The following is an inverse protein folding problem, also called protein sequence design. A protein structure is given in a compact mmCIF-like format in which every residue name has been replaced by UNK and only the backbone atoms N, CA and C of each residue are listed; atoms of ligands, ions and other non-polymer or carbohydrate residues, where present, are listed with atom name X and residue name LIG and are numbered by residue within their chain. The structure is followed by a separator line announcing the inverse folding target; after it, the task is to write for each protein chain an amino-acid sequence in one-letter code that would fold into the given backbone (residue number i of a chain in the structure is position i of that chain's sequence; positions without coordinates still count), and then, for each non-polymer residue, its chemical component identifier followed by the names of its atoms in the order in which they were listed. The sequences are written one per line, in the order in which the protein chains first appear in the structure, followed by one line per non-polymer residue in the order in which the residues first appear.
data_IF_221333277097
#
_entry.id   IF_221333277097
#
_cell.length_a   1.000
_cell.length_b   1.000
_cell.length_c   1.000
_cell.angle_alpha   90.00
_cell.angle_beta   90.00
_cell.angle_gamma   90.00
#
_symmetry.space_group_name_H-M   'P 1'
#
loop_
_entity.id
_entity.type
_entity.pdbx_description
1 polymer ?
#
# COMPACT_ATOMS: atom_id res chain seq x y z
N UNK A 1 -78.86 11.22 10.03
CA UNK A 1 -79.28 11.42 8.96
C UNK A 1 -78.03 11.27 8.06
N UNK A 2 -77.86 10.13 7.23
CA UNK A 2 -77.25 9.44 6.23
C UNK A 2 -77.85 9.30 4.93
N UNK A 3 -79.30 10.10 4.41
CA UNK A 3 -79.86 10.53 2.89
C UNK A 3 -79.34 11.76 2.76
N UNK A 4 -77.93 12.19 2.27
CA UNK A 4 -78.19 13.29 1.39
C UNK A 4 -78.02 12.95 -0.42
N UNK A 5 -78.91 12.64 -1.42
CA UNK A 5 -78.64 12.52 -2.74
C UNK A 5 -77.63 12.92 -3.26
N UNK A 6 -76.86 13.97 -2.95
CA UNK A 6 -76.10 15.31 -3.46
C UNK A 6 -74.44 14.90 -2.73
N UNK A 7 -74.34 14.13 -1.63
CA UNK A 7 -73.32 13.95 -1.12
C UNK A 7 -73.31 12.81 0.01
N UNK A 8 -72.58 11.82 -0.64
CA UNK A 8 -72.37 10.60 0.14
C UNK A 8 -71.44 10.11 0.84
N UNK A 9 -70.91 10.61 2.47
CA UNK A 9 -70.00 10.27 3.64
C UNK A 9 -69.63 8.90 3.35
N UNK A 10 -69.97 8.01 2.85
CA UNK A 10 -69.84 6.72 2.97
C UNK A 10 -68.82 6.35 1.58
N UNK A 11 -68.90 6.84 0.54
CA UNK A 11 -68.27 6.92 -1.01
C UNK A 11 -67.32 8.06 -0.13
N UNK A 12 -67.17 9.62 0.27
CA UNK A 12 -65.98 9.78 0.61
C UNK A 12 -65.08 9.04 1.04
N UNK A 13 -65.26 8.81 2.46
CA UNK A 13 -64.34 7.59 3.31
C UNK A 13 -63.86 6.45 2.82
N UNK A 14 -64.37 5.79 1.61
CA UNK A 14 -63.86 4.83 0.84
C UNK A 14 -63.01 5.59 -0.45
N UNK A 15 -63.19 6.70 -1.31
CA UNK A 15 -62.05 7.33 -1.87
C UNK A 15 -61.11 8.23 -0.56
N UNK A 16 -61.19 8.23 0.48
CA UNK A 16 -60.01 8.82 1.17
C UNK A 16 -59.14 7.35 1.66
N UNK A 17 -59.88 6.14 1.77
CA UNK A 17 -59.12 5.24 2.23
C UNK A 17 -58.17 4.55 0.87
N UNK A 18 -58.79 4.70 -0.17
CA UNK A 18 -58.38 4.32 -1.65
C UNK A 18 -57.33 5.49 -1.34
N UNK A 19 -57.39 6.44 -1.58
CA UNK A 19 -56.09 7.43 -1.90
C UNK A 19 -54.68 6.95 -0.65
N UNK A 20 -55.47 7.00 0.57
CA UNK A 20 -54.26 6.62 1.44
C UNK A 20 -53.34 4.88 0.74
N UNK A 21 -54.17 3.72 0.34
CA UNK A 21 -53.99 2.60 -0.27
C UNK A 21 -52.92 3.05 -1.83
N UNK A 22 -53.09 3.75 -2.58
CA UNK A 22 -52.35 4.04 -3.49
C UNK A 22 -50.98 5.31 -2.87
N UNK A 23 -51.59 6.03 -2.01
CA UNK A 23 -50.06 6.36 -1.31
C UNK A 23 -49.22 4.88 -1.10
N UNK A 24 -49.85 4.11 0.13
CA UNK A 24 -48.83 3.47 0.48
C UNK A 24 -47.72 2.46 -0.93
N UNK A 25 -48.90 2.19 -1.57
CA UNK A 25 -48.38 1.53 -3.00
C UNK A 25 -47.34 2.09 -3.58
N UNK A 26 -47.83 3.41 -3.75
CA UNK A 26 -46.27 4.00 -4.28
C UNK A 26 -45.09 3.77 -3.45
N UNK A 27 -45.26 4.08 -2.34
CA UNK A 27 -44.28 4.45 -1.44
C UNK A 27 -43.27 2.54 -1.48
N UNK A 28 -44.24 1.38 -1.29
CA UNK A 28 -43.37 0.38 -1.69
C UNK A 28 -43.09 -0.17 -2.74
N UNK A 29 -43.14 0.34 -3.73
CA UNK A 29 -43.07 0.26 -5.41
C UNK A 29 -41.68 1.36 -5.20
N UNK A 30 -41.72 2.36 -4.62
CA UNK A 30 -40.50 3.34 -4.57
C UNK A 30 -39.13 2.62 -4.13
N UNK A 31 -39.68 1.71 -2.85
CA UNK A 31 -38.40 0.54 -2.10
C UNK A 31 -38.17 -0.15 -3.02
N UNK A 32 -39.07 -0.89 -3.94
CA UNK A 32 -38.64 -2.52 -4.36
C UNK A 32 -37.84 -1.65 -5.51
N UNK A 33 -37.82 -0.75 -6.17
CA UNK A 33 -37.44 0.05 -7.10
C UNK A 33 -35.91 0.08 -6.45
N UNK A 34 -35.76 0.83 -5.66
CA UNK A 34 -34.52 1.37 -4.89
C UNK A 34 -33.44 0.41 -4.31
N UNK A 35 -34.66 -0.88 -3.62
CA UNK A 35 -33.68 -1.81 -2.81
C UNK A 35 -33.88 -1.08 -1.31
N UNK A 36 -33.97 0.03 -1.05
CA UNK A 36 -33.43 1.23 0.34
C UNK A 36 -34.80 1.18 0.99
N UNK A 37 -34.55 0.77 1.90
CA UNK A 37 -35.61 1.15 3.37
C UNK A 37 -36.23 2.61 3.22
N UNK A 38 -35.35 3.49 3.38
CA UNK A 38 -35.07 4.82 3.39
C UNK A 38 -34.48 5.36 2.06
N UNK A 39 -35.51 5.84 1.41
CA UNK A 39 -35.05 6.48 0.13
C UNK A 39 -34.83 7.98 0.47
N UNK A 40 -35.75 9.07 1.14
CA UNK A 40 -35.81 10.07 0.91
C UNK A 40 -35.05 10.64 2.74
N UNK A 41 -34.69 12.15 2.29
CA UNK A 41 -34.80 12.65 4.42
C UNK A 41 -36.50 12.87 4.63
N UNK A 42 -37.45 12.63 3.62
CA UNK A 42 -39.11 12.51 4.29
C UNK A 42 -39.09 11.61 4.70
N UNK A 43 -38.31 10.30 4.64
CA UNK A 43 -39.03 9.29 5.13
C UNK A 43 -38.40 9.07 6.61
N UNK A 44 -36.85 9.47 6.68
CA UNK A 44 -36.42 8.96 8.30
C UNK A 44 -35.01 10.02 7.79
N UNK A 45 -35.04 10.87 8.53
CA UNK A 45 -33.57 12.30 8.04
C UNK A 45 -32.76 11.30 8.97
N UNK A 46 -32.50 10.84 9.84
CA UNK A 46 -31.94 10.48 11.19
C UNK A 46 -30.94 8.91 10.68
N UNK A 47 -31.89 8.26 9.85
CA UNK A 47 -31.37 7.29 9.39
C UNK A 47 -30.52 7.14 7.86
N UNK A 48 -31.32 8.09 7.07
CA UNK A 48 -30.23 8.32 6.52
C UNK A 48 -29.24 9.18 6.27
N UNK A 49 -29.16 10.09 7.64
CA UNK A 49 -27.66 11.26 7.65
C UNK A 49 -26.76 9.72 8.35
N UNK A 50 -26.99 8.78 8.80
CA UNK A 50 -26.38 7.96 9.25
C UNK A 50 -25.84 6.68 8.18
N UNK A 51 -26.51 6.75 7.04
CA UNK A 51 -25.96 5.71 6.20
C UNK A 51 -25.19 6.45 5.20
N UNK A 52 -25.76 8.19 4.74
CA UNK A 52 -24.59 9.04 4.12
C UNK A 52 -23.47 9.11 5.06
N UNK A 53 -22.90 9.47 6.24
CA UNK A 53 -21.96 8.70 7.17
C UNK A 53 -21.20 7.55 6.81
N UNK A 54 -21.81 6.82 6.81
CA UNK A 54 -21.13 5.58 6.56
C UNK A 54 -20.56 5.00 5.05
N UNK A 55 -21.45 5.82 3.87
CA UNK A 55 -20.71 5.24 2.93
C UNK A 55 -19.90 6.75 2.86
N UNK A 56 -19.83 7.54 3.58
CA UNK A 56 -18.57 8.63 3.15
C UNK A 56 -17.47 7.79 4.25
N UNK A 57 -17.42 6.83 5.05
CA UNK A 57 -16.25 5.71 6.10
C UNK A 57 -15.88 5.00 4.80
N UNK A 58 -16.77 4.54 3.99
CA UNK A 58 -16.54 3.56 2.86
C UNK A 58 -15.72 3.47 1.94
N UNK A 59 -16.18 4.99 1.65
CA UNK A 59 -15.37 5.46 0.65
C UNK A 59 -13.99 5.81 1.25
N UNK A 60 -13.69 6.84 2.25
CA UNK A 60 -12.52 7.12 2.92
C UNK A 60 -11.94 5.65 2.72
N UNK A 61 -12.75 4.45 3.64
CA UNK A 61 -11.84 3.17 3.89
C UNK A 61 -11.26 2.67 2.63
N UNK A 62 -12.22 2.69 1.51
CA UNK A 62 -11.61 2.40 0.03
C UNK A 62 -10.12 2.71 -0.59
N UNK A 63 -10.22 4.54 -0.11
CA UNK A 63 -9.08 4.98 -0.55
C UNK A 63 -7.37 4.72 0.45
N UNK A 64 -7.82 4.50 1.86
CA UNK A 64 -7.22 4.31 2.85
C UNK A 64 -6.57 2.95 2.02
N UNK A 65 -7.31 2.04 2.36
CA UNK A 65 -6.99 0.11 1.10
C UNK A 65 -6.23 0.40 -0.16
N UNK A 66 -6.27 1.11 -1.22
CA UNK A 66 -5.64 1.50 -2.01
C UNK A 66 -4.14 2.18 -1.41
N UNK A 67 -4.03 2.86 -0.69
CA UNK A 67 -3.07 2.87 -0.34
C UNK A 67 -1.91 2.37 0.20
N UNK A 68 -2.62 1.70 0.99
CA UNK A 68 -2.12 0.14 1.81
C UNK A 68 -1.47 -0.94 0.96
N UNK A 69 -2.36 -0.72 -0.44
CA UNK A 69 -2.05 -2.39 -1.02
C UNK A 69 -0.73 -0.99 -1.97
N UNK A 70 -0.43 -0.02 -2.44
CA UNK A 70 0.84 0.69 -3.04
C UNK A 70 2.21 0.46 -2.09
N UNK A 71 1.72 0.60 -0.35
CA UNK A 71 2.86 1.12 0.57
C UNK A 71 3.56 -0.97 0.94
N UNK A 72 2.64 -1.55 0.58
CA UNK A 72 2.79 -3.08 1.06
C UNK A 72 3.76 -3.73 -0.94
N UNK A 73 3.29 -3.41 -2.17
CA UNK A 73 4.11 -3.71 -2.97
C UNK A 73 5.14 -2.77 -3.05
N UNK A 74 5.50 -1.73 -2.63
CA UNK A 74 6.76 -0.66 -2.49
C UNK A 74 7.38 -1.62 -1.53
N UNK A 75 7.31 -2.08 -0.53
CA UNK A 75 8.01 -2.80 0.31
C UNK A 75 8.69 -4.34 0.30
N UNK A 76 7.45 -4.91 -0.69
CA UNK A 76 7.42 -5.90 -1.43
C UNK A 76 8.72 -5.71 -2.35
N UNK A 77 8.42 -5.07 -3.11
CA UNK A 77 9.96 -4.64 -4.36
C UNK A 77 11.24 -4.66 -3.37
N UNK A 78 11.12 -3.35 -2.41
CA UNK A 78 12.29 -3.21 -1.29
C UNK A 78 13.32 -5.03 -0.67
N UNK A 79 11.99 -5.17 -0.19
CA UNK A 79 12.43 -6.68 0.37
C UNK A 79 13.08 -7.83 -0.48
N UNK A 80 12.59 -8.00 -1.88
CA UNK A 80 13.03 -8.62 -2.45
C UNK A 80 14.70 -8.33 -3.74
N UNK A 81 14.68 -6.71 -3.13
CA UNK A 81 15.89 -6.23 -3.51
C UNK A 81 17.05 -6.48 -2.48
N UNK A 82 16.91 -6.49 -0.80
CA UNK A 82 17.29 -6.52 -0.23
C UNK A 82 17.70 -7.66 0.09
N UNK A 83 16.97 -9.03 -0.61
CA UNK A 83 17.47 -10.08 -0.66
C UNK A 83 18.87 -10.06 -1.61
N UNK A 84 18.17 -9.88 -2.61
CA UNK A 84 19.51 -10.20 -4.00
C UNK A 84 20.64 -8.97 -3.44
N UNK A 85 20.35 -8.25 -2.61
CA UNK A 85 21.69 -7.49 -2.39
C UNK A 85 22.41 -8.89 -1.23
N UNK A 86 21.53 -9.06 -0.47
CA UNK A 86 22.37 -10.00 0.50
C UNK A 86 22.82 -11.40 -0.06
N UNK A 87 22.48 -11.57 -1.34
CA UNK A 87 22.86 -12.73 -1.79
C UNK A 87 24.63 -12.56 -2.31
N UNK A 88 24.58 -11.27 -3.56
CA UNK A 88 25.69 -10.46 -3.89
C UNK A 88 26.37 -10.88 -2.42
N UNK A 89 25.97 -10.06 -1.50
CA UNK A 89 27.03 -9.91 -0.16
C UNK A 89 27.77 -11.23 -0.02
N UNK A 90 27.05 -11.90 0.55
CA UNK A 90 27.64 -13.74 0.44
C UNK A 90 28.74 -13.95 -0.74
N UNK A 91 28.48 -13.81 -1.88
CA UNK A 91 29.27 -14.40 -2.95
C UNK A 91 30.61 -13.09 -2.71
N UNK A 92 30.39 -11.84 -2.67
CA UNK A 92 31.34 -11.01 -2.12
C UNK A 92 32.27 -11.42 -1.04
N UNK A 93 31.51 -12.11 -0.23
CA UNK A 93 32.32 -12.72 0.65
C UNK A 93 33.03 -13.84 0.61
N UNK A 94 32.83 -14.59 -0.22
CA UNK A 94 33.34 -15.58 -0.58
C UNK A 94 35.09 -15.34 -1.46
N UNK A 95 34.81 -14.43 -2.64
CA UNK A 95 35.66 -13.96 -3.13
C UNK A 95 37.00 -12.83 -2.20
N UNK A 96 36.55 -12.21 -0.83
CA UNK A 96 37.33 -11.94 -0.25
C UNK A 96 38.16 -13.02 0.81
N UNK A 97 37.65 -13.80 1.00
CA UNK A 97 38.04 -15.13 1.73
C UNK A 97 39.27 -15.77 0.73
N UNK A 98 38.47 -16.03 -0.91
CA UNK A 98 39.68 -16.29 -1.01
C UNK A 98 40.95 -15.58 -1.92
N UNK A 99 40.57 -14.22 -1.86
CA UNK A 99 41.53 -12.95 -2.07
C UNK A 99 42.58 -13.30 -0.54
N UNK A 100 42.02 -13.40 0.53
CA UNK A 100 42.69 -13.14 1.74
C UNK A 100 43.87 -14.48 2.01
N UNK A 101 44.01 -15.58 1.32
CA UNK A 101 44.40 -16.71 1.01
C UNK A 101 46.18 -16.75 0.82
N UNK A 102 47.00 -16.72 1.75
CA UNK A 102 48.70 -16.55 1.78
C UNK A 102 49.00 -17.57 0.46
N UNK A 103 49.85 -16.78 -0.34
CA UNK A 103 50.44 -17.57 -1.24
C UNK A 103 49.81 -17.58 -2.46
N UNK A 104 48.72 -16.70 -2.67
CA UNK A 104 48.54 -16.22 -4.17
C UNK A 104 49.28 -15.03 -4.51
N UNK A 105 49.13 -15.59 -5.98
CA UNK A 105 49.71 -14.05 -6.59
C UNK A 105 49.60 -12.90 -6.93
N UNK A 106 50.17 -11.92 -7.05
CA UNK A 106 49.87 -10.52 -7.16
C UNK A 106 48.60 -10.52 -8.54
N UNK A 107 48.93 -10.95 -10.26
CA UNK A 107 47.88 -11.46 -10.64
C UNK A 107 46.48 -11.80 -10.24
N UNK A 108 46.57 -12.62 -9.77
CA UNK A 108 45.23 -13.70 -9.09
C UNK A 108 44.54 -12.80 -8.02
N UNK A 109 45.39 -11.85 -7.54
CA UNK A 109 44.60 -10.65 -6.29
C UNK A 109 43.65 -9.92 -7.26
N UNK A 110 44.52 -9.44 -8.12
CA UNK A 110 43.73 -8.55 -9.07
C UNK A 110 42.78 -8.39 -10.23
N UNK A 111 42.69 -10.10 -10.57
CA UNK A 111 41.63 -10.41 -10.56
C UNK A 111 40.19 -10.65 -9.91
N UNK A 112 40.46 -11.03 -8.35
CA UNK A 112 39.32 -11.35 -7.54
C UNK A 112 39.14 -9.83 -7.20
N UNK A 113 39.95 -8.99 -6.84
CA UNK A 113 39.66 -7.32 -7.18
C UNK A 113 38.49 -6.83 -7.90
N UNK A 114 38.77 -7.22 -9.20
CA UNK A 114 37.93 -6.65 -10.29
C UNK A 114 36.63 -7.61 -10.24
N UNK A 115 36.30 -8.56 -9.91
CA UNK A 115 35.44 -10.09 -9.37
C UNK A 115 34.63 -8.83 -8.10
N UNK A 116 35.34 -9.01 -7.52
CA UNK A 116 34.63 -8.01 -6.42
C UNK A 116 33.96 -6.33 -6.46
N UNK A 117 34.84 -5.95 -7.19
CA UNK A 117 34.23 -4.51 -7.74
C UNK A 117 33.18 -4.65 -8.85
N UNK A 118 32.94 -5.69 -9.48
CA UNK A 118 31.99 -6.06 -10.60
C UNK A 118 31.02 -6.49 -9.53
N UNK A 119 30.75 -7.24 -8.67
CA UNK A 119 29.98 -7.75 -7.53
C UNK A 119 28.81 -6.64 -6.79
N UNK A 120 29.88 -5.79 -5.94
CA UNK A 120 29.55 -4.53 -5.75
C UNK A 120 29.08 -3.93 -6.55
N UNK A 121 29.20 -2.91 -7.98
CA UNK A 121 28.52 -2.39 -9.19
C UNK A 121 27.10 -2.71 -9.23
N UNK A 122 26.98 -4.31 -9.38
CA UNK A 122 25.79 -5.05 -9.61
C UNK A 122 25.06 -4.71 -8.56
N UNK A 123 25.49 -5.17 -7.40
CA UNK A 123 25.07 -4.73 -6.16
C UNK A 123 24.02 -3.46 -6.04
N UNK A 124 24.97 -2.28 -6.47
CA UNK A 124 24.61 -0.73 -6.35
C UNK A 124 23.12 -1.07 -7.58
N UNK A 125 23.54 -1.52 -8.44
CA UNK A 125 22.37 -1.48 -9.96
C UNK A 125 21.17 -1.90 -9.43
N UNK A 126 21.26 -3.28 -8.56
CA UNK A 126 20.16 -3.95 -8.15
C UNK A 126 19.39 -2.79 -7.03
N UNK A 127 19.93 -2.25 -6.06
CA UNK A 127 19.09 -1.16 -5.02
C UNK A 127 18.88 0.23 -6.02
N UNK A 128 19.19 0.44 -6.93
CA UNK A 128 18.79 1.88 -7.92
C UNK A 128 17.39 0.74 -9.00
N UNK A 129 17.51 0.21 -8.86
CA UNK A 129 16.29 -0.67 -9.59
C UNK A 129 15.39 -0.99 -9.11
N UNK A 130 15.28 -1.04 -7.77
CA UNK A 130 14.07 -1.49 -6.38
C UNK A 130 13.34 -0.42 -6.16
N UNK A 131 12.80 0.51 -7.03
CA UNK A 131 11.77 1.41 -7.26
C UNK A 131 10.36 0.93 -7.69
N UNK A 132 9.29 1.46 -6.80
CA UNK A 132 7.89 0.68 -7.28
C UNK A 132 7.62 2.39 -7.18
N UNK A 133 6.98 2.49 -8.84
CA UNK A 133 6.15 3.76 -9.24
C UNK A 133 7.15 4.94 -8.65
N UNK A 134 8.08 4.81 -8.78
CA UNK A 134 9.05 6.29 -8.46
C UNK A 134 9.44 6.05 -6.59
N UNK A 135 9.27 5.51 -5.99
CA UNK A 135 9.45 5.50 -4.84
C UNK A 135 10.29 3.81 -4.59
N UNK A 136 11.67 4.08 -3.85
CA UNK A 136 12.31 3.59 -3.40
C UNK A 136 12.66 3.41 -1.84
N UNK A 137 12.99 2.64 -1.42
CA UNK A 137 13.30 2.44 -0.13
C UNK A 137 14.35 1.76 0.66
N UNK A 138 14.81 1.48 -0.59
CA UNK A 138 16.39 0.72 -0.10
C UNK A 138 17.62 1.80 -0.82
N UNK A 139 17.24 2.66 -1.35
CA UNK A 139 18.03 3.83 -1.68
C UNK A 139 18.85 4.65 -0.36
N UNK A 140 20.16 5.14 -0.83
CA UNK A 140 20.73 5.94 -0.09
C UNK A 140 19.83 7.24 0.48
N UNK A 141 19.32 8.10 1.08
CA UNK A 141 19.02 9.28 1.48
C UNK A 141 17.28 9.14 1.42
N UNK A 142 16.78 7.98 0.61
CA UNK A 142 15.25 7.17 0.57
C UNK A 142 14.45 8.06 2.13
N UNK A 143 13.52 8.72 1.55
CA UNK A 143 12.27 9.35 2.63
C UNK A 143 11.73 8.30 2.64
N UNK A 144 11.37 8.29 4.22
CA UNK A 144 10.26 7.56 5.04
C UNK A 144 8.62 7.66 4.12
N UNK A 145 8.09 6.18 3.61
CA UNK A 145 6.87 6.26 3.21
C UNK A 145 5.85 6.75 3.67
N UNK A 146 5.25 7.40 4.52
CA UNK A 146 4.13 7.67 5.28
C UNK A 146 3.17 7.51 4.52
N UNK A 147 1.94 6.46 5.29
CA UNK A 147 0.90 5.80 3.82
C UNK A 147 -0.21 6.19 5.13
N UNK A 148 -1.36 6.34 4.42
CA UNK A 148 -2.56 6.78 5.23
C UNK A 148 -3.28 4.95 5.76
N UNK A 149 -3.67 5.16 7.31
CA UNK A 149 -3.91 4.01 8.35
C UNK A 149 -5.56 4.19 8.45
N UNK A 150 -6.00 5.62 8.04
CA UNK A 150 -7.94 5.89 8.53
C UNK A 150 -7.71 6.58 7.87
N UNK A 151 -9.39 7.02 7.75
CA UNK A 151 -10.31 8.11 7.05
C UNK A 151 -10.07 9.70 8.02
N UNK A 152 -9.89 9.08 9.22
CA UNK A 152 -9.27 10.45 9.94
C UNK A 152 -7.71 11.03 10.09
N UNK A 153 -7.05 10.49 9.16
CA UNK A 153 -5.89 11.17 8.77
C UNK A 153 -4.32 10.54 9.33
N UNK A 154 -4.65 9.44 10.37
CA UNK A 154 -3.58 9.00 11.06
C UNK A 154 -2.62 8.62 9.93
N UNK A 155 -1.20 8.69 9.95
CA UNK A 155 -0.33 7.89 8.84
C UNK A 155 0.36 6.80 9.56
N UNK A 156 0.48 5.97 9.20
CA UNK A 156 1.97 4.76 9.51
C UNK A 156 2.94 5.13 8.52
N UNK A 157 4.21 5.16 8.85
CA UNK A 157 5.42 5.46 8.80
C UNK A 157 6.41 3.99 8.30
N UNK A 158 6.48 3.84 7.05
CA UNK A 158 7.67 2.81 6.36
C UNK A 158 8.89 3.21 6.67
N UNK A 159 10.10 3.11 7.31
CA UNK A 159 11.42 3.89 7.06
C UNK A 159 11.84 2.89 6.43
N UNK A 160 12.65 3.77 5.77
CA UNK A 160 13.77 3.60 4.68
C UNK A 160 14.70 3.19 4.98
N UNK A 161 15.68 1.86 4.17
CA UNK A 161 16.79 1.27 5.11
C UNK A 161 18.17 1.37 3.80
N UNK A 162 19.08 2.13 4.10
CA UNK A 162 20.22 2.49 3.28
C UNK A 162 20.47 0.63 3.04
N UNK A 163 20.22 0.28 1.55
CA UNK A 163 20.91 -0.95 1.39
C UNK A 163 22.39 -0.78 0.02
N UNK A 164 22.48 0.66 -0.08
CA UNK A 164 23.39 1.18 -1.27
C UNK A 164 25.08 1.19 -1.09
N UNK A 165 26.29 0.87 -1.35
CA UNK A 165 27.36 1.12 -0.96
C UNK A 165 28.08 2.10 0.39
N UNK A 166 27.28 3.00 0.41
CA UNK A 166 27.88 3.82 1.50
C UNK A 166 26.63 3.59 2.61
N UNK A 167 26.03 2.72 3.04
CA UNK A 167 24.65 2.37 3.88
C UNK A 167 25.55 0.73 4.66
N UNK A 168 25.50 0.21 3.51
CA UNK A 168 26.58 -0.89 3.81
C UNK A 168 28.03 -0.75 4.10
N UNK A 169 28.45 0.47 4.14
CA UNK A 169 30.37 0.36 4.36
C UNK A 169 31.10 -0.33 3.39
N UNK A 170 30.12 -0.76 1.89
CA UNK A 170 30.91 -1.87 0.97
C UNK A 170 32.02 -1.06 -0.01
N UNK A 171 31.90 0.49 0.11
CA UNK A 171 32.68 1.17 -1.17
C UNK A 171 33.90 1.44 -0.45
N UNK A 172 34.08 1.58 0.33
CA UNK A 172 35.68 1.90 0.74
C UNK A 172 36.62 0.47 0.95
N UNK A 173 35.64 -0.37 0.39
CA UNK A 173 36.12 -1.59 0.41
C UNK A 173 37.21 -2.11 -0.61
N UNK A 174 38.70 -2.46 -0.61
CA UNK A 174 39.38 -3.22 -1.69
C UNK A 174 40.42 -4.08 -1.48
N UNK A 175 40.51 -5.01 -2.29
CA UNK A 175 41.04 -6.19 -1.95
C UNK A 175 42.68 -6.46 -2.38
N UNK A 176 43.36 -5.45 -2.63
CA UNK A 176 44.41 -4.68 -2.98
C UNK A 176 45.75 -4.97 -1.92
N UNK A 177 45.14 -5.69 -1.20
CA UNK A 177 46.51 -6.29 -0.14
C UNK A 177 45.87 -7.35 1.24
N UNK A 178 46.03 -7.65 1.55
CA UNK A 178 46.38 -9.26 2.49
C UNK A 178 44.98 -9.03 3.77
N UNK A 179 46.20 -7.37 4.00
CA UNK A 179 45.45 -6.60 4.87
C UNK A 179 43.72 -6.04 4.77
N UNK A 180 43.83 -5.75 3.64
CA UNK A 180 42.55 -5.03 3.50
C UNK A 180 41.90 -6.03 3.11
N UNK A 181 42.03 -7.17 2.91
CA UNK A 181 40.89 -8.57 2.57
C UNK A 181 40.32 -8.82 3.62
N UNK A 182 41.23 -8.76 4.47
CA UNK A 182 40.84 -9.11 6.52
C UNK A 182 40.15 -7.61 7.14
N UNK A 183 39.99 -6.92 6.43
CA UNK A 183 39.38 -5.68 6.64
C UNK A 183 38.10 -6.08 6.13
N UNK A 184 37.53 -6.48 4.76
CA UNK A 184 36.81 -6.44 4.01
C UNK A 184 36.18 -7.96 4.47
N UNK A 185 36.25 -8.52 5.59
CA UNK A 185 36.18 -9.94 6.08
C UNK A 185 35.34 -9.55 7.56
N UNK A 186 35.49 -8.30 8.35
CA UNK A 186 34.99 -7.75 9.19
C UNK A 186 33.91 -6.79 9.07
#
# INVERSE_FOLDING_TARGET
MVQSINTNAGSFNALQKLNQTTKSIGNTNNRISTGLKVNSPKDDAATLAIAQRLLGDIGGAGAVKSGLNFAQSTVGVAQVGAQAVSDLLIEMKSVAVQAGQEGLDATSRAALDAEFNSLRDQAGSIVESASFNGTNLIQSGAGNLDVLKDDSGNRFAVEAQDFSGSGLGIDSLSLDSAANSQSALT
#
